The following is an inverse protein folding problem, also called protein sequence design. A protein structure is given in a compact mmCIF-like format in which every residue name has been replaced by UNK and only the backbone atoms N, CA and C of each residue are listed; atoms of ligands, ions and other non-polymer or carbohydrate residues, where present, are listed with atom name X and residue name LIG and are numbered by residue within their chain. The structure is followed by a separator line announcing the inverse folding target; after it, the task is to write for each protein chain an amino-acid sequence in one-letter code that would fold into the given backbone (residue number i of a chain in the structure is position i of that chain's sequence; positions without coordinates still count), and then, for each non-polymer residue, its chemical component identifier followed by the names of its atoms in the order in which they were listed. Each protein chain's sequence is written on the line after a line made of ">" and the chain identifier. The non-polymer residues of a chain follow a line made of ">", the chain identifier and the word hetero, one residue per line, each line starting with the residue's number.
data_IF_361047568655
#
_entry.id   IF_361047568655
#
_cell.length_a   1.000
_cell.length_b   1.000
_cell.length_c   1.000
_cell.angle_alpha   90.00
_cell.angle_beta   90.00
_cell.angle_gamma   90.00
#
_symmetry.space_group_name_H-M   'P 1'
#
loop_
_entity.id
_entity.type
_entity.pdbx_description
1 polymer ?
#
# COMPACT_ATOMS: atom_id res chain seq x y z
N UNK A 1 -15.08 -36.94 11.61
CA UNK A 1 -14.23 -36.07 12.15
C UNK A 1 -14.21 -35.44 10.08
N UNK A 2 -14.09 -33.67 10.28
CA UNK A 2 -13.80 -33.25 9.14
C UNK A 2 -12.30 -32.82 8.86
N UNK A 3 -11.45 -32.79 8.45
CA UNK A 3 -10.14 -31.99 8.57
C UNK A 3 -10.20 -30.97 7.09
N UNK A 4 -11.12 -30.44 6.90
CA UNK A 4 -10.88 -29.61 5.72
C UNK A 4 -12.54 -28.47 6.35
N UNK A 5 -11.92 -27.64 7.46
CA UNK A 5 -13.21 -26.77 7.73
C UNK A 5 -12.57 -25.02 7.15
N UNK A 6 -13.18 -24.18 6.86
CA UNK A 6 -12.76 -22.72 6.22
C UNK A 6 -13.02 -22.03 7.61
N UNK A 7 -13.09 -22.17 8.65
CA UNK A 7 -13.67 -21.14 9.64
C UNK A 7 -11.87 -20.82 10.02
N UNK A 8 -10.76 -21.16 9.97
CA UNK A 8 -9.09 -21.31 10.52
C UNK A 8 -8.87 -20.16 9.62
N UNK A 9 -9.01 -20.31 8.21
CA UNK A 9 -8.86 -19.05 7.03
C UNK A 9 -8.81 -17.57 7.00
N UNK A 10 -9.19 -17.58 8.21
CA UNK A 10 -9.42 -15.72 8.20
C UNK A 10 -8.08 -15.18 8.16
N UNK A 11 -6.94 -16.06 8.33
CA UNK A 11 -5.88 -15.30 8.45
C UNK A 11 -5.13 -15.13 7.00
N UNK A 12 -5.87 -15.66 6.15
CA UNK A 12 -5.41 -15.51 4.61
C UNK A 12 -5.82 -13.77 4.55
N UNK A 13 -7.35 -13.76 4.76
CA UNK A 13 -7.69 -12.29 4.71
C UNK A 13 -6.86 -11.39 5.44
N UNK A 14 -6.37 -11.29 6.42
CA UNK A 14 -5.09 -11.35 7.37
C UNK A 14 -4.26 -10.35 6.63
N UNK A 15 -3.74 -11.01 6.04
CA UNK A 15 -2.63 -11.55 4.41
C UNK A 15 -2.53 -10.04 4.16
N UNK A 16 -3.34 -10.01 3.00
CA UNK A 16 -4.33 -9.00 2.34
C UNK A 16 -4.35 -8.10 2.51
N UNK A 17 -4.68 -8.13 3.76
CA UNK A 17 -5.71 -6.30 4.57
C UNK A 17 -4.73 -5.93 5.65
N UNK A 18 -3.19 -6.47 6.02
CA UNK A 18 -2.67 -5.62 6.90
C UNK A 18 -1.52 -6.28 5.96
N UNK A 19 -0.84 -7.32 6.29
CA UNK A 19 0.65 -7.28 5.24
C UNK A 19 0.78 -6.91 3.94
N UNK A 20 0.00 -7.11 2.88
CA UNK A 20 -0.36 -6.37 1.80
C UNK A 20 -0.88 -5.16 2.11
N UNK A 21 -1.69 -5.00 3.24
CA UNK A 21 -2.07 -3.94 2.95
C UNK A 21 -3.40 -2.93 2.31
N UNK A 22 -4.09 -4.20 1.70
CA UNK A 22 -5.21 -3.30 0.99
C UNK A 22 -6.45 -3.66 1.29
N UNK A 23 -7.24 -2.64 1.31
CA UNK A 23 -8.60 -2.49 2.14
C UNK A 23 -9.24 -1.32 1.68
N UNK A 24 -10.33 -1.83 1.38
CA UNK A 24 -11.45 -0.49 1.06
C UNK A 24 -11.14 0.44 1.90
N UNK A 25 -11.85 1.77 1.83
CA UNK A 25 -12.35 2.81 2.78
C UNK A 25 -13.31 2.39 3.42
N UNK A 26 -13.69 2.71 4.52
CA UNK A 26 -14.78 2.50 5.14
C UNK A 26 -16.40 2.52 4.78
N UNK A 27 -15.82 4.00 4.02
CA UNK A 27 -16.86 4.46 2.83
C UNK A 27 -17.47 3.92 1.16
N UNK A 28 -16.27 2.97 1.15
CA UNK A 28 -16.03 2.75 -0.20
C UNK A 28 -17.38 1.69 -0.76
N UNK A 29 -17.74 1.84 -2.00
CA UNK A 29 -18.36 1.29 -2.55
C UNK A 29 -18.13 0.05 -3.78
N UNK A 30 -17.75 -1.00 -3.28
CA UNK A 30 -16.92 -1.94 -4.83
C UNK A 30 -15.66 -1.54 -4.96
N UNK A 31 -14.40 -0.57 -3.82
CA UNK A 31 -13.42 -0.26 -3.72
C UNK A 31 -12.88 0.87 -5.16
N UNK A 32 -14.55 1.83 -5.09
CA UNK A 32 -13.73 2.91 -5.23
C UNK A 32 -12.73 4.11 -4.88
N UNK A 33 -12.81 3.38 -3.40
CA UNK A 33 -11.62 4.25 -3.02
C UNK A 33 -10.83 3.04 -2.21
N UNK A 34 -9.80 3.29 -2.62
CA UNK A 34 -8.94 2.21 -1.71
C UNK A 34 -7.88 2.81 -0.39
N UNK A 35 -7.72 1.91 0.51
CA UNK A 35 -6.76 2.08 1.35
C UNK A 35 -5.61 1.24 1.16
N UNK A 36 -3.95 1.92 0.96
CA UNK A 36 -3.14 1.08 1.04
C UNK A 36 -2.25 1.46 1.95
N UNK A 37 -2.66 0.16 3.47
CA UNK A 37 -1.73 0.47 4.80
C UNK A 37 -0.79 -1.05 5.03
N UNK A 38 -0.03 -1.12 4.02
CA UNK A 38 1.16 -2.32 3.89
C UNK A 38 1.68 -2.13 5.39
N UNK A 39 1.61 -3.19 6.46
CA UNK A 39 2.03 -3.35 8.04
C UNK A 39 3.69 -4.33 7.54
N UNK A 40 4.72 -3.21 6.96
CA UNK A 40 6.38 -3.93 7.14
C UNK A 40 6.78 -4.57 8.50
N UNK A 41 6.56 -4.82 8.86
CA UNK A 41 6.69 -5.74 10.41
C UNK A 41 8.25 -6.15 10.15
N UNK A 42 9.48 -6.36 11.06
CA UNK A 42 10.58 -6.22 11.24
C UNK A 42 11.21 -7.58 10.51
N UNK A 43 10.80 -8.74 10.90
CA UNK A 43 10.76 -10.20 10.76
C UNK A 43 10.14 -10.54 9.06
N UNK A 44 9.65 -9.64 8.46
CA UNK A 44 9.38 -9.78 6.96
C UNK A 44 10.20 -8.83 5.97
N UNK A 45 10.89 -9.73 5.10
CA UNK A 45 11.87 -9.23 3.96
C UNK A 45 10.72 -8.51 3.24
N UNK A 46 9.62 -9.19 2.44
CA UNK A 46 9.37 -8.95 1.41
C UNK A 46 7.93 -9.34 1.32
N UNK A 47 6.61 -8.84 0.38
CA UNK A 47 5.43 -9.20 0.41
C UNK A 47 5.38 -8.91 -0.68
N UNK A 48 4.76 -9.51 -2.07
CA UNK A 48 4.19 -9.54 -3.20
C UNK A 48 2.47 -9.66 -2.67
N UNK A 49 1.39 -8.76 -2.97
CA UNK A 49 0.10 -8.88 -2.58
C UNK A 49 -0.97 -8.12 -4.06
N UNK A 50 -1.43 -8.74 -4.18
CA UNK A 50 -2.81 -7.95 -4.67
C UNK A 50 -4.54 -8.46 -5.06
N UNK A 51 -5.15 -8.04 -5.58
CA UNK A 51 -6.59 -7.96 -5.07
C UNK A 51 -7.35 -7.84 -6.26
N UNK A 52 -8.40 -8.82 -6.63
CA UNK A 52 -9.23 -8.47 -7.97
C UNK A 52 -10.26 -7.83 -7.59
N UNK A 53 -10.25 -6.30 -7.46
CA UNK A 53 -12.00 -5.62 -6.99
C UNK A 53 -12.78 -5.66 -8.28
N UNK A 54 -13.85 -5.60 -7.95
CA UNK A 54 -14.85 -4.80 -9.15
C UNK A 54 -14.51 -4.05 -9.73
N UNK A 55 -13.53 -2.87 -9.70
CA UNK A 55 -12.96 -1.80 -10.29
C UNK A 55 -11.56 -2.56 -10.81
N UNK A 56 -11.01 -3.57 -11.29
CA UNK A 56 -9.81 -4.15 -11.34
C UNK A 56 -8.50 -4.34 -10.42
N UNK A 57 -7.53 -4.91 -10.93
CA UNK A 57 -6.36 -5.32 -9.62
C UNK A 57 -5.89 -4.38 -8.97
N UNK A 58 -5.90 -3.95 -8.35
CA UNK A 58 -5.12 -3.57 -6.93
C UNK A 58 -3.78 -4.59 -6.56
N UNK A 59 -2.42 -3.53 -6.77
CA UNK A 59 -1.39 -4.19 -6.28
C UNK A 59 -0.96 -3.35 -5.38
N UNK A 60 -0.38 -4.56 -4.07
CA UNK A 60 0.46 -3.47 -2.63
C UNK A 60 1.85 -4.92 -2.76
N UNK A 61 2.77 -4.34 -3.41
CA UNK A 61 4.08 -5.08 -2.99
C UNK A 61 4.90 -4.44 -2.42
N UNK A 62 5.88 -4.53 -1.40
CA UNK A 62 6.92 -3.86 -0.51
C UNK A 62 7.96 -5.02 -0.50
N UNK A 63 9.19 -4.50 -0.25
CA UNK A 63 10.58 -5.03 0.10
C UNK A 63 11.61 -3.94 0.77
N UNK A 64 12.40 -4.79 1.84
CA UNK A 64 13.21 -3.82 2.24
C UNK A 64 14.23 -4.22 1.20
N UNK A 65 15.17 -3.36 1.07
CA UNK A 65 16.56 -3.64 0.20
C UNK A 65 16.88 -2.73 -0.06
N UNK A 66 18.92 -2.62 0.86
CA UNK A 66 19.66 -1.66 0.80
C UNK A 66 19.57 -0.73 1.99
N UNK A 67 18.60 -1.21 3.01
CA UNK A 67 18.33 -0.50 4.22
C UNK A 67 17.03 0.76 3.79
N UNK A 68 16.20 0.50 2.55
CA UNK A 68 15.55 1.13 2.33
C UNK A 68 13.81 0.19 2.53
N UNK A 69 12.94 0.82 2.27
CA UNK A 69 12.05 0.30 1.76
C UNK A 69 11.26 0.71 0.01
N UNK A 70 10.81 -0.26 -0.32
CA UNK A 70 10.56 0.02 -1.78
C UNK A 70 9.06 -0.38 -1.97
N UNK A 71 8.47 -0.25 -2.35
CA UNK A 71 6.75 -0.01 -2.63
C UNK A 71 6.66 -0.04 -4.40
N UNK A 72 5.62 -1.10 -4.86
CA UNK A 72 5.33 -1.05 -5.89
C UNK A 72 3.46 -1.06 -5.95
N UNK A 73 2.91 0.11 -6.41
CA UNK A 73 1.28 0.14 -6.23
C UNK A 73 0.79 0.47 -7.58
N UNK A 74 -0.35 -0.48 -7.77
CA UNK A 74 -0.93 -0.59 -8.97
C UNK A 74 -2.35 0.30 -8.51
N UNK A 75 -2.93 1.15 -8.83
CA UNK A 75 -4.18 1.32 -8.67
C UNK A 75 -5.17 1.00 -9.47
N UNK A 76 -6.36 0.92 -9.94
CA UNK A 76 -6.98 0.84 -11.31
C UNK A 76 -7.92 2.06 -11.75
N UNK A 77 -8.00 2.03 -13.02
CA UNK A 77 -8.85 3.03 -13.60
C UNK A 77 -9.84 3.16 -12.56
N UNK A 78 -10.29 4.58 -12.54
CA UNK A 78 -11.62 5.50 -12.15
C UNK A 78 -12.09 5.12 -10.64
N UNK A 79 -10.34 5.03 -9.98
CA UNK A 79 -10.33 4.83 -8.63
C UNK A 79 -9.19 5.60 -8.17
N UNK A 80 -9.32 5.93 -6.88
CA UNK A 80 -8.33 7.09 -6.28
C UNK A 80 -7.81 5.89 -4.53
N UNK A 81 -6.76 6.16 -4.24
CA UNK A 81 -6.04 5.53 -2.93
C UNK A 81 -5.93 6.54 -2.22
N UNK A 82 -5.40 6.28 -1.11
CA UNK A 82 -4.64 6.52 0.52
C UNK A 82 -3.43 6.03 0.73
N UNK A 83 -2.25 5.63 0.29
CA UNK A 83 -1.22 5.40 0.54
C UNK A 83 -0.28 5.64 1.85
N UNK A 84 -0.03 5.06 2.77
CA UNK A 84 0.33 5.14 4.13
C UNK A 84 1.87 4.18 3.96
N UNK A 85 2.71 5.56 3.51
CA UNK A 85 4.56 4.93 3.66
C UNK A 85 4.74 5.50 5.05
N UNK A 86 5.79 4.85 5.37
CA UNK A 86 6.28 4.46 6.97
C UNK A 86 7.44 5.39 7.10
N UNK A 87 7.18 6.52 7.20
CA UNK A 87 8.55 7.95 6.66
C UNK A 87 7.68 9.04 8.35
N UNK A 88 8.72 9.72 8.56
CA UNK A 88 8.82 10.78 9.07
C UNK A 88 8.68 12.20 8.18
N UNK A 89 8.84 12.30 7.40
CA UNK A 89 8.99 13.46 6.42
C UNK A 89 8.85 12.91 4.93
N UNK A 90 8.06 14.16 4.26
CA UNK A 90 8.12 13.59 2.64
C UNK A 90 9.02 13.81 1.82
N UNK A 91 10.00 14.27 2.40
CA UNK A 91 11.61 14.14 1.67
C UNK A 91 11.98 12.74 1.78
N UNK A 92 11.66 12.26 2.80
CA UNK A 92 12.28 10.45 2.57
C UNK A 92 11.47 9.90 1.26
N UNK A 93 10.74 10.57 0.95
CA UNK A 93 9.53 9.80 0.31
C UNK A 93 10.65 10.12 -1.37
N UNK A 94 10.64 9.23 -2.53
CA UNK A 94 10.76 9.32 -3.42
C UNK A 94 9.42 8.21 -4.65
N UNK A 95 9.53 9.19 -5.90
CA UNK A 95 8.29 8.05 -6.59
C UNK A 95 9.06 7.95 -7.97
N UNK A 96 9.56 6.99 -8.39
CA UNK A 96 10.69 7.06 -9.42
C UNK A 96 11.63 7.89 -9.34
N UNK A 97 12.43 8.08 -8.04
CA UNK A 97 13.41 9.06 -7.89
C UNK A 97 13.09 10.18 -8.20
N UNK A 98 11.89 10.81 -7.88
CA UNK A 98 11.36 12.31 -8.11
C UNK A 98 10.66 12.49 -6.64
N UNK A 99 11.10 13.44 -6.12
CA UNK A 99 10.28 13.91 -4.50
C UNK A 99 8.42 14.05 -4.91
N UNK A 100 7.85 13.12 -4.07
CA UNK A 100 6.36 12.85 -4.30
C UNK A 100 5.93 14.22 -4.60
N UNK A 101 5.75 15.37 -4.42
CA UNK A 101 5.20 17.10 -4.22
C UNK A 101 5.55 17.20 -5.86
N UNK A 102 6.16 16.19 -6.45
CA UNK A 102 6.50 16.60 -8.16
C UNK A 102 5.74 15.62 -8.97
N UNK A 103 5.17 14.78 -8.42
CA UNK A 103 4.27 13.32 -8.57
C UNK A 103 2.78 13.68 -9.54
N UNK A 104 2.99 13.94 -10.72
CA UNK A 104 1.03 14.33 -10.78
C UNK A 104 0.25 14.05 -10.55
N UNK A 105 0.48 12.16 -10.27
CA UNK A 105 -0.37 11.44 -9.84
C UNK A 105 -0.93 11.35 -8.02
N UNK A 106 0.22 11.79 -8.00
CA UNK A 106 -0.10 12.14 -6.38
C UNK A 106 -0.91 14.12 -5.96
N UNK A 107 -1.99 13.74 -5.59
CA UNK A 107 -2.97 14.97 -5.71
C UNK A 107 -2.66 15.77 -4.30
N UNK A 108 -2.74 14.93 -3.34
CA UNK A 108 -2.54 15.55 -2.10
C UNK A 108 -1.43 15.03 -1.23
N UNK A 109 -0.36 14.96 0.01
CA UNK A 109 0.14 14.25 1.07
C UNK A 109 0.14 15.24 2.18
N UNK A 110 -0.02 14.53 3.51
CA UNK A 110 0.47 15.04 4.69
C UNK A 110 0.95 13.85 5.88
N UNK A 111 2.07 14.56 6.61
CA UNK A 111 2.61 14.16 8.02
C UNK A 111 1.87 13.68 8.80
N UNK A 112 1.22 12.47 9.07
CA UNK A 112 0.53 11.53 10.13
C UNK A 112 2.48 10.79 11.16
N UNK A 113 1.89 10.95 12.66
CA UNK A 113 3.00 10.72 13.24
C UNK A 113 3.77 9.73 12.89
N UNK A 114 4.08 8.56 11.99
CA UNK A 114 4.48 7.70 11.78
C UNK A 114 4.23 7.16 10.29
N UNK A 115 3.56 7.82 9.78
CA UNK A 115 3.29 7.34 8.28
C UNK A 115 3.64 8.89 7.38
N UNK A 116 3.94 9.22 6.11
CA UNK A 116 3.18 10.31 5.05
C UNK A 116 2.13 9.48 4.43
N UNK A 117 0.84 10.11 4.50
CA UNK A 117 0.09 9.70 3.83
C UNK A 117 -0.80 10.43 2.40
N UNK A 118 -0.03 9.87 1.20
CA UNK A 118 -0.52 10.17 -0.22
C UNK A 118 -1.68 9.98 -0.61
N UNK A 119 -2.36 10.85 -1.18
CA UNK A 119 -3.97 10.34 -2.17
C UNK A 119 -3.18 10.44 -3.41
N UNK A 120 -3.59 9.27 -4.29
CA UNK A 120 -2.96 8.47 -5.53
C UNK A 120 -4.71 8.70 -6.41
N UNK A 121 -4.26 9.05 -7.53
CA UNK A 121 -5.18 8.82 -8.70
C UNK A 121 -4.47 6.91 -9.22
N UNK A 122 -5.95 7.52 -10.15
CA UNK A 122 -5.33 5.66 -11.00
C UNK A 122 -3.59 5.74 -11.31
N UNK A 123 -3.37 4.50 -11.78
CA UNK A 123 -1.94 4.63 -12.35
C UNK A 123 -1.23 3.61 -11.59
N UNK A 124 0.27 3.20 -12.32
CA UNK A 124 1.45 2.39 -11.33
C UNK A 124 2.22 3.20 -10.53
N UNK A 125 2.84 2.89 -9.68
CA UNK A 125 3.72 3.82 -8.61
C UNK A 125 4.41 3.00 -8.27
N UNK A 126 6.22 3.42 -8.34
CA UNK A 126 7.01 2.66 -7.86
C UNK A 126 7.71 3.66 -6.16
N UNK A 127 7.15 3.66 -5.41
CA UNK A 127 7.96 4.55 -3.83
C UNK A 127 9.44 3.76 -3.31
N UNK A 128 10.53 4.84 -2.94
CA UNK A 128 11.02 4.62 -2.39
C UNK A 128 10.95 5.37 -0.82
N UNK A 129 11.47 4.82 0.19
CA UNK A 129 11.43 5.46 1.26
C UNK A 129 12.54 5.14 1.79
N UNK A 130 13.08 6.34 2.22
CA UNK A 130 14.45 6.45 2.76
C UNK A 130 14.54 7.21 4.06
N UNK A 131 15.04 5.71 5.21
CA UNK A 131 14.91 6.12 6.66
C UNK A 131 15.23 4.73 7.28
N UNK A 132 16.60 4.89 8.27
CA UNK A 132 16.74 4.11 9.25
C UNK A 132 15.86 3.53 9.97
N UNK A 133 15.10 2.06 10.30
CA UNK A 133 14.20 2.13 11.46
C UNK A 133 14.77 2.83 12.77
#
# INVERSE_FOLDING_TARGET
>A
YSHSHPMFGSVSQWFINWLGGIQPAADAVGFDRIVIRPQAVKDVNWVRSSYNSARGRIVSNWKREGGQLKFEVNIPANTTALIYLPARTAEQITENGKPISQVAGIKEFQTEQNAVVCRLGSGSYSFTVNGKD
#
